data_IF_585969627423
#
_entry.id   IF_585969627423
#
_cell.length_a   1.000
_cell.length_b   1.000
_cell.length_c   1.000
_cell.angle_alpha   90.00
_cell.angle_beta   90.00
_cell.angle_gamma   90.00
#
_symmetry.space_group_name_H-M   'P 1'
#
loop_
_entity.id
_entity.type
_entity.pdbx_description
1 polymer ?
#
# COMPACT_ATOMS: atom_id res chain seq x y z
N UNK A 1 6.08 -9.33 -11.57
CA UNK A 1 7.43 -9.53 -11.95
C UNK A 1 8.08 -9.46 -10.35
N UNK A 2 9.02 -10.44 -9.79
CA UNK A 2 9.71 -9.76 -8.88
C UNK A 2 11.20 -9.19 -9.30
N UNK A 3 11.73 -7.91 -9.01
CA UNK A 3 12.50 -7.34 -8.85
C UNK A 3 13.76 -7.21 -7.94
N UNK A 4 14.53 -7.06 -7.93
CA UNK A 4 15.47 -6.83 -7.13
C UNK A 4 15.98 -7.83 -5.64
N UNK A 5 15.98 -9.05 -6.83
CA UNK A 5 16.67 -9.88 -6.18
C UNK A 5 18.00 -10.62 -5.56
N UNK A 6 18.56 -10.74 -4.10
CA UNK A 6 19.79 -11.14 -4.19
C UNK A 6 19.83 -12.42 -3.65
N UNK A 7 21.11 -12.94 -3.12
CA UNK A 7 21.73 -14.44 -2.80
C UNK A 7 20.97 -14.09 -0.92
N UNK A 8 21.12 -12.81 -0.21
CA UNK A 8 20.20 -12.51 0.94
C UNK A 8 18.94 -12.58 0.98
N UNK A 9 18.17 -12.54 -0.09
CA UNK A 9 16.27 -12.40 -0.48
C UNK A 9 15.91 -13.80 0.71
N UNK A 10 15.35 -13.30 1.45
CA UNK A 10 14.48 -14.33 2.51
C UNK A 10 13.10 -14.49 2.01
N UNK A 11 12.49 -15.36 2.70
CA UNK A 11 10.74 -15.79 2.54
C UNK A 11 10.22 -14.16 2.93
N UNK A 12 10.48 -13.60 4.48
CA UNK A 12 9.80 -12.45 4.81
C UNK A 12 10.26 -11.42 3.84
N UNK A 13 11.23 -10.94 3.16
CA UNK A 13 11.10 -9.91 2.16
C UNK A 13 10.34 -9.72 1.14
N UNK A 14 10.10 -11.40 0.32
CA UNK A 14 8.84 -11.30 -0.36
C UNK A 14 7.56 -11.11 0.09
N UNK A 15 6.98 -11.97 1.54
CA UNK A 15 6.22 -11.32 2.25
C UNK A 15 5.52 -9.94 2.35
N UNK A 16 6.58 -9.35 2.88
CA UNK A 16 6.67 -7.86 2.63
C UNK A 16 6.38 -7.00 1.59
N UNK A 17 7.43 -7.83 0.51
CA UNK A 17 7.20 -7.11 -0.67
C UNK A 17 6.00 -6.97 -1.19
N UNK A 18 5.04 -8.43 -1.11
CA UNK A 18 3.71 -8.49 -1.63
C UNK A 18 2.60 -7.77 -0.83
N UNK A 19 2.88 -7.35 0.76
CA UNK A 19 1.88 -6.38 0.74
C UNK A 19 2.34 -4.77 0.54
N UNK A 20 3.10 -4.75 0.33
CA UNK A 20 3.44 -3.41 0.39
C UNK A 20 3.52 -2.79 -1.51
N UNK A 21 3.28 -4.00 -2.04
CA UNK A 21 2.61 -4.09 -3.53
C UNK A 21 0.97 -3.87 -3.58
N UNK A 22 0.63 -4.30 -2.45
CA UNK A 22 -0.98 -3.40 -2.45
C UNK A 22 -1.30 -2.43 -2.02
N UNK A 23 -0.18 -1.86 -1.42
CA UNK A 23 -0.52 -0.47 -0.94
C UNK A 23 -0.23 0.63 -2.11
N UNK A 24 1.09 0.17 -3.10
CA UNK A 24 1.39 1.02 -3.96
C UNK A 24 0.22 0.97 -5.05
N UNK A 25 -0.51 -0.53 -5.48
CA UNK A 25 -1.68 -0.53 -6.20
C UNK A 25 -2.53 0.65 -5.36
N UNK A 26 -3.08 0.43 -4.56
CA UNK A 26 -4.17 1.57 -4.09
C UNK A 26 -3.60 3.01 -4.03
N UNK A 27 -2.23 3.32 -3.69
CA UNK A 27 -2.01 4.62 -3.90
C UNK A 27 -2.24 5.00 -5.27
N UNK A 28 -1.53 4.17 -6.98
CA UNK A 28 -2.19 4.68 -8.09
C UNK A 28 -3.17 5.16 -8.37
N UNK A 29 -4.38 4.38 -7.82
CA UNK A 29 -5.86 4.88 -7.95
C UNK A 29 -5.98 5.74 -7.06
N UNK A 30 -5.96 5.86 -6.12
CA UNK A 30 -6.16 7.43 -5.38
C UNK A 30 -5.32 8.54 -6.27
N UNK A 31 -4.19 8.03 -6.38
CA UNK A 31 -3.38 9.16 -7.39
C UNK A 31 -4.63 9.53 -8.27
N UNK A 32 -4.84 8.98 -9.37
CA UNK A 32 -5.40 8.86 -9.99
C UNK A 32 -7.13 9.22 -10.43
N UNK A 33 -7.47 9.24 -8.76
CA UNK A 33 -8.75 9.70 -8.47
C UNK A 33 -8.50 11.34 -7.61
N UNK A 34 -7.68 11.56 -7.17
CA UNK A 34 -7.43 13.03 -6.97
C UNK A 34 -6.89 13.87 -8.17
N UNK A 35 -6.41 13.34 -9.32
CA UNK A 35 -6.76 14.22 -10.14
C UNK A 35 -8.02 14.21 -11.00
N UNK A 36 -8.82 13.28 -11.09
CA UNK A 36 -10.19 13.42 -11.54
C UNK A 36 -11.27 14.15 -10.45
N UNK A 37 -11.14 13.83 -9.15
CA UNK A 37 -11.88 14.61 -8.42
C UNK A 37 -11.68 16.32 -8.55
N UNK A 38 -10.04 16.49 -8.34
CA UNK A 38 -10.32 17.97 -7.98
C UNK A 38 -10.76 18.69 -6.68
N UNK A 39 -10.38 17.60 -5.75
CA UNK A 39 -10.17 17.79 -4.24
C UNK A 39 -9.43 17.31 -3.63
N UNK A 40 -8.28 17.39 -2.59
CA UNK A 40 -7.25 16.42 -2.19
C UNK A 40 -7.89 15.35 -0.70
N UNK A 41 -8.01 14.15 -1.32
CA UNK A 41 -8.31 12.91 -0.66
C UNK A 41 -7.38 13.24 0.92
N UNK A 42 -8.12 13.29 2.20
CA UNK A 42 -7.44 13.77 3.90
C UNK A 42 -7.92 12.57 4.53
N UNK A 43 -8.66 11.12 3.91
CA UNK A 43 -8.41 9.89 5.14
C UNK A 43 -8.86 9.31 4.24
N UNK A 44 -8.04 7.59 4.33
CA UNK A 44 -8.85 6.04 3.46
C UNK A 44 -9.92 5.52 4.57
N UNK A 45 -10.85 4.94 3.80
CA UNK A 45 -11.38 4.07 4.71
C UNK A 45 -11.32 3.22 3.99
N UNK A 46 -11.21 1.95 4.90
CA UNK A 46 -10.96 0.39 4.65
C UNK A 46 -11.63 -0.19 5.21
N UNK A 47 -11.77 -1.61 4.79
CA UNK A 47 -12.43 -2.74 5.06
C UNK A 47 -12.03 -3.70 4.67
N UNK A 48 -12.17 -5.07 4.66
CA UNK A 48 -12.01 -6.82 4.43
C UNK A 48 -11.55 -7.17 5.53
N UNK A 49 -10.88 -8.32 5.38
CA UNK A 49 -10.25 -8.96 6.41
C UNK A 49 -8.46 -8.76 6.07
N UNK A 50 -8.46 -7.71 5.15
CA UNK A 50 -6.43 -7.30 4.91
C UNK A 50 -6.91 -5.89 6.37
N UNK A 51 -8.00 -5.07 6.76
CA UNK A 51 -7.38 -4.06 7.49
C UNK A 51 -7.24 -4.79 8.76
N UNK A 52 -7.64 -6.02 8.95
CA UNK A 52 -7.37 -6.28 10.39
C UNK A 52 -6.07 -6.34 10.88
N UNK A 53 -4.93 -6.74 9.33
CA UNK A 53 -3.35 -6.63 9.79
C UNK A 53 -2.95 -5.58 9.82
N UNK A 54 -2.41 -4.75 11.07
CA UNK A 54 -2.06 -3.56 11.64
C UNK A 54 -0.75 -3.15 10.78
N UNK A 55 -0.19 -3.98 10.39
CA UNK A 55 1.91 -3.54 9.96
C UNK A 55 0.98 -3.40 8.40
N UNK A 56 -0.22 -3.74 7.63
CA UNK A 56 -0.48 -3.71 6.62
C UNK A 56 -1.04 -2.00 6.22
N UNK A 57 -1.62 -1.98 7.62
CA UNK A 57 -2.17 -0.75 7.54
C UNK A 57 -1.39 0.78 7.78
N UNK A 58 -0.52 0.17 8.95
CA UNK A 58 0.34 1.34 8.49
C UNK A 58 1.56 1.67 7.34
N UNK A 59 1.93 0.53 6.78
CA UNK A 59 2.45 0.83 5.54
C UNK A 59 1.41 1.34 4.19
N UNK A 60 -0.05 0.97 4.50
CA UNK A 60 -0.79 1.72 3.49
C UNK A 60 -0.96 2.99 4.04
N UNK A 61 -0.96 4.05 4.84
CA UNK A 61 -1.05 5.23 5.51
C UNK A 61 0.84 5.78 5.33
N UNK A 62 1.57 5.42 5.31
CA UNK A 62 3.21 5.48 4.98
C UNK A 62 3.06 5.80 3.75
N UNK A 63 2.62 4.84 2.71
CA UNK A 63 2.79 4.58 1.34
C UNK A 63 1.99 5.64 0.52
N UNK A 64 0.64 6.20 1.08
CA UNK A 64 -0.22 7.32 0.72
C UNK A 64 -0.14 8.23 1.06
N UNK A 65 0.45 8.67 2.45
CA UNK A 65 0.39 9.25 3.32
C UNK A 65 -0.56 10.73 3.61
N UNK A 66 -1.61 9.66 4.18
CA UNK A 66 -2.81 10.08 4.86
C UNK A 66 -3.36 9.14 5.62
N UNK A 67 -4.03 9.15 6.71
CA UNK A 67 -4.81 8.51 7.46
C UNK A 67 -5.49 7.30 6.81
N UNK A 68 -5.20 6.07 7.74
CA UNK A 68 -6.01 4.75 7.09
C UNK A 68 -6.81 4.51 8.76
#
# INVERSE_FOLDING_TARGET
IICGLTAFTTRQHIIRAALEAVCFQTRDILEAMNQDCGFPLTKLYTDGTMSTNNLLMQLQSDICGIPV
#
